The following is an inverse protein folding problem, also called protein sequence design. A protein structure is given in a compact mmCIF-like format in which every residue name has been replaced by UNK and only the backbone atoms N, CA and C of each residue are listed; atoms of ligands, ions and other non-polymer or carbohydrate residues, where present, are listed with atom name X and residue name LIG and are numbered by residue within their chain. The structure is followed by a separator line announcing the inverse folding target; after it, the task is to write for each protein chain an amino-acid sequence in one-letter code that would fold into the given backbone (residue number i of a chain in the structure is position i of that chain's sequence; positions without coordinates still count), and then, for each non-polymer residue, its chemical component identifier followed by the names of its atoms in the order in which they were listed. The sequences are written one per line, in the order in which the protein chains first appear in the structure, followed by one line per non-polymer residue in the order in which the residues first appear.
data_IF_223173908151
#
_entry.id   IF_223173908151
#
_cell.length_a   1.000
_cell.length_b   1.000
_cell.length_c   1.000
_cell.angle_alpha   90.00
_cell.angle_beta   90.00
_cell.angle_gamma   90.00
#
_symmetry.space_group_name_H-M   'P 1'
#
loop_
_entity.id
_entity.type
_entity.pdbx_description
1 polymer ?
#
# COMPACT_ATOMS: atom_id res chain seq x y z
N UNK A 1 16.42 3.44 16.89
CA UNK A 1 16.64 2.73 16.11
C UNK A 1 16.15 1.60 16.50
N UNK A 2 15.24 0.56 15.62
CA UNK A 2 14.89 -1.07 16.46
C UNK A 2 14.80 -1.81 14.36
N UNK A 3 15.61 -1.03 13.76
CA UNK A 3 15.35 -1.37 12.00
C UNK A 3 16.17 -2.48 11.38
N UNK A 4 16.87 -3.38 11.95
CA UNK A 4 17.45 -4.25 11.35
C UNK A 4 17.07 -5.07 11.34
N UNK A 5 16.89 -5.67 13.04
CA UNK A 5 15.72 -7.27 12.97
C UNK A 5 14.46 -6.83 12.40
N UNK A 6 13.66 -6.13 12.23
CA UNK A 6 12.39 -5.83 11.45
C UNK A 6 12.90 -6.03 10.18
N UNK A 7 13.90 -5.65 9.44
CA UNK A 7 14.08 -5.94 7.84
C UNK A 7 14.44 -7.76 7.69
N UNK A 8 15.80 -7.92 8.40
CA UNK A 8 15.29 -9.22 8.83
C UNK A 8 14.37 -10.23 8.45
N UNK A 9 13.85 -9.91 9.29
CA UNK A 9 12.49 -10.56 9.66
C UNK A 9 11.44 -10.78 8.53
N UNK A 10 11.25 -9.28 7.56
CA UNK A 10 10.33 -9.05 7.02
C UNK A 10 10.77 -9.54 5.18
N UNK A 11 12.40 -9.15 5.18
CA UNK A 11 12.83 -9.17 3.70
C UNK A 11 14.15 -10.14 3.81
N UNK A 12 14.15 -10.55 4.64
CA UNK A 12 15.08 -11.56 4.53
C UNK A 12 16.98 -11.04 4.54
N UNK A 13 16.71 -9.88 4.43
CA UNK A 13 18.09 -9.15 4.41
C UNK A 13 17.82 -7.42 5.01
N UNK A 14 19.19 -6.46 5.35
CA UNK A 14 18.70 -5.23 5.84
C UNK A 14 19.12 -4.76 4.50
N UNK A 15 18.71 -4.08 3.99
CA UNK A 15 18.61 -2.98 2.85
C UNK A 15 19.30 -1.29 4.03
N UNK A 16 20.50 -0.94 3.34
CA UNK A 16 20.79 -0.01 3.96
C UNK A 16 20.50 1.32 3.74
N UNK A 17 20.53 2.82 4.24
CA UNK A 17 19.58 3.70 3.85
C UNK A 17 20.28 4.12 2.17
N UNK A 18 21.35 4.27 1.98
CA UNK A 18 21.70 4.16 0.38
C UNK A 18 20.78 3.85 -0.66
N UNK A 19 20.76 2.41 -0.46
CA UNK A 19 19.74 1.54 -1.55
C UNK A 19 18.61 2.42 -1.18
N UNK A 20 18.03 1.78 -0.48
CA UNK A 20 16.68 2.67 -0.39
C UNK A 20 16.60 3.97 -1.04
N UNK A 21 17.88 4.96 -0.79
CA UNK A 21 17.72 6.00 -1.78
C UNK A 21 17.39 6.17 -2.65
N UNK A 22 18.66 5.36 -3.33
CA UNK A 22 18.72 4.99 -4.51
C UNK A 22 17.71 4.08 -5.37
N UNK A 23 16.96 3.38 -4.94
CA UNK A 23 15.76 2.91 -5.28
C UNK A 23 14.27 4.09 -5.24
N UNK A 24 14.09 4.38 -4.35
CA UNK A 24 13.15 5.42 -4.08
C UNK A 24 12.97 6.07 -5.33
N UNK A 25 14.63 6.93 -5.77
CA UNK A 25 14.68 8.05 -6.72
C UNK A 25 14.59 7.09 -8.15
N UNK A 26 14.74 6.02 -8.47
CA UNK A 26 14.66 4.86 -9.55
C UNK A 26 13.04 4.50 -10.21
N UNK A 27 12.09 5.03 -9.11
CA UNK A 27 10.70 4.95 -9.87
C UNK A 27 9.96 6.24 -10.79
N UNK A 28 9.78 5.10 -11.75
CA UNK A 28 9.20 5.90 -13.01
C UNK A 28 7.70 6.34 -12.77
N UNK A 29 6.76 6.90 -13.49
CA UNK A 29 5.74 7.22 -13.36
C UNK A 29 4.99 6.27 -14.01
N UNK A 30 5.46 5.30 -15.33
CA UNK A 30 4.98 4.42 -15.37
C UNK A 30 4.78 3.34 -14.44
N UNK A 31 5.87 3.09 -13.99
CA UNK A 31 5.95 1.77 -12.77
C UNK A 31 4.94 1.90 -11.49
N UNK A 32 4.52 3.39 -11.28
CA UNK A 32 3.64 3.77 -10.41
C UNK A 32 2.34 3.44 -10.85
N UNK A 33 1.64 3.88 -11.98
CA UNK A 33 0.06 3.79 -12.54
C UNK A 33 0.12 2.22 -13.08
N UNK A 34 0.96 1.44 -13.19
CA UNK A 34 1.44 0.54 -13.50
C UNK A 34 0.51 -0.74 -12.60
N UNK A 35 1.33 -0.15 -10.88
CA UNK A 35 1.18 -0.44 -9.62
C UNK A 35 -0.08 -0.03 -8.96
N UNK A 36 -0.75 0.72 -9.74
CA UNK A 36 -1.94 1.51 -9.24
C UNK A 36 -3.19 0.56 -10.12
N UNK A 37 -2.99 0.76 -11.17
CA UNK A 37 -3.79 -0.40 -11.67
C UNK A 37 -4.09 -1.76 -10.83
N UNK A 38 -3.61 -2.52 -11.06
CA UNK A 38 -3.07 -3.48 -10.27
C UNK A 38 -3.43 -3.65 -8.78
N UNK A 39 -3.52 -2.78 -8.02
CA UNK A 39 -3.78 -2.51 -6.99
C UNK A 39 -5.31 -2.06 -6.87
N UNK A 40 -6.14 -1.20 -7.73
CA UNK A 40 -7.10 -0.72 -7.77
C UNK A 40 -8.22 -1.81 -8.86
N UNK A 41 -7.54 -2.21 -9.63
CA UNK A 41 -8.47 -2.85 -11.15
C UNK A 41 -9.08 -4.15 -10.32
N UNK A 42 -10.06 -4.39 -10.26
CA UNK A 42 -11.04 -5.33 -9.74
C UNK A 42 -10.60 -5.83 -8.06
N UNK A 43 -9.72 -5.27 -7.44
CA UNK A 43 -10.43 -5.23 -6.11
C UNK A 43 -11.71 -4.82 -5.75
N UNK A 44 -12.16 -5.81 -4.36
CA UNK A 44 -13.20 -5.99 -3.73
C UNK A 44 -12.79 -4.62 -2.73
N UNK A 45 -13.55 -3.94 -2.22
CA UNK A 45 -12.97 -2.60 -1.36
C UNK A 45 -13.93 -3.48 0.06
N UNK A 46 -12.63 -3.54 1.09
CA UNK A 46 -12.84 -3.70 2.71
C UNK A 46 -13.36 -2.71 3.13
N UNK A 47 -14.86 -2.46 3.52
CA UNK A 47 -15.18 -1.25 4.35
C UNK A 47 -15.54 -2.11 5.49
N UNK A 48 -15.16 -1.54 6.97
CA UNK A 48 -15.82 -1.60 7.92
C UNK A 48 -16.29 -0.07 8.86
N UNK A 49 -17.61 -0.36 9.12
CA UNK A 49 -18.33 1.05 10.06
C UNK A 49 -19.10 0.61 10.93
N UNK A 50 -18.49 1.39 12.39
CA UNK A 50 -19.30 1.19 13.66
C UNK A 50 -20.34 2.47 14.16
N UNK A 51 -21.49 2.42 14.18
CA UNK A 51 -21.67 3.65 15.01
C UNK A 51 -23.33 3.58 14.09
N UNK A 52 -23.91 4.62 14.22
CA UNK A 52 -24.83 5.11 13.86
C UNK A 52 -25.13 5.68 12.66
N UNK A 53 -24.79 4.16 11.51
CA UNK A 53 -24.76 4.66 10.06
C UNK A 53 -26.27 3.80 9.51
N UNK A 54 -26.54 3.94 8.18
CA UNK A 54 -27.39 3.74 7.62
C UNK A 54 -26.69 3.24 6.17
N UNK A 55 -27.58 2.26 5.33
CA UNK A 55 -27.12 1.80 4.16
C UNK A 55 -26.99 3.10 3.01
N UNK A 56 -27.62 4.26 3.51
CA UNK A 56 -27.25 5.47 2.37
C UNK A 56 -26.32 6.31 2.71
N UNK A 57 -25.59 5.98 3.52
CA UNK A 57 -24.46 6.73 3.82
C UNK A 57 -23.46 5.79 2.92
N UNK A 58 -23.21 4.64 2.78
CA UNK A 58 -22.36 4.42 1.77
C UNK A 58 -23.00 4.19 0.02
N UNK A 59 -23.88 5.24 -0.27
CA UNK A 59 -24.25 5.13 -1.68
C UNK A 59 -23.08 5.48 -2.34
N UNK A 60 -22.64 4.98 -3.54
CA UNK A 60 -21.27 5.10 -4.47
C UNK A 60 -20.00 4.58 -3.82
N UNK A 61 -20.02 4.15 -2.65
CA UNK A 61 -18.71 3.11 -2.25
C UNK A 61 -19.02 1.69 -2.00
N UNK A 62 -20.77 1.47 -1.92
CA UNK A 62 -21.24 -0.35 -2.72
C UNK A 62 -21.84 -0.13 -4.15
N UNK A 63 -20.87 -0.40 -5.01
CA UNK A 63 -21.79 -0.99 -6.31
C UNK A 63 -23.03 -1.72 -6.64
#
# INVERSE_FOLDING_TARGET
MKSISRKEIYYGRYYSPSEIIKEINSISLRQVKELAENLLSGSEVALTALGPVSENDFNGIMG
#
